data_IF_167096854199
#
_entry.id   IF_167096854199
#
_cell.length_a   1.000
_cell.length_b   1.000
_cell.length_c   1.000
_cell.angle_alpha   90.00
_cell.angle_beta   90.00
_cell.angle_gamma   90.00
#
_symmetry.space_group_name_H-M   'P 1'
#
loop_
_entity.id
_entity.type
_entity.pdbx_description
1 polymer ?
#
# COMPACT_ATOMS: atom_id res chain seq x y z
N UNK A 1 20.42 -0.13 18.90
CA UNK A 1 20.72 0.10 17.01
C UNK A 1 19.04 -0.21 16.37
N UNK A 2 18.15 0.87 16.09
CA UNK A 2 17.07 -0.01 15.13
C UNK A 2 17.13 -1.15 13.79
N UNK A 3 16.81 -1.83 13.79
CA UNK A 3 17.45 -3.22 12.45
C UNK A 3 16.29 -3.40 11.91
N UNK A 4 16.37 -3.90 10.77
CA UNK A 4 15.94 -3.82 9.63
C UNK A 4 14.95 -5.53 10.01
N UNK A 5 13.50 -5.79 9.42
CA UNK A 5 12.64 -7.19 10.03
C UNK A 5 12.14 -7.50 8.42
N UNK A 6 12.65 -8.77 8.94
CA UNK A 6 11.80 -9.56 7.59
C UNK A 6 10.53 -10.97 8.56
N UNK A 7 9.86 -11.57 7.85
CA UNK A 7 8.92 -12.46 8.68
C UNK A 7 10.01 -13.48 9.37
N UNK A 8 9.14 -13.99 10.48
CA UNK A 8 9.69 -15.55 11.17
C UNK A 8 10.04 -16.66 9.93
N UNK A 9 8.38 -16.83 9.31
CA UNK A 9 8.22 -18.22 8.58
C UNK A 9 7.44 -17.85 7.42
N UNK A 10 7.48 -18.92 6.67
CA UNK A 10 6.41 -18.53 5.17
C UNK A 10 4.79 -19.14 5.03
N UNK A 11 4.43 -18.29 4.85
CA UNK A 11 2.56 -18.60 5.10
C UNK A 11 2.11 -18.03 3.49
N UNK A 12 1.09 -18.88 3.26
CA UNK A 12 0.45 -19.31 2.03
C UNK A 12 -0.96 -18.96 2.11
N UNK A 13 -1.49 -18.32 0.70
CA UNK A 13 -2.85 -17.77 0.68
C UNK A 13 -3.24 -17.43 -0.64
N UNK A 14 -4.61 -18.12 -0.68
CA UNK A 14 -5.34 -18.22 -2.06
C UNK A 14 -6.24 -17.20 -2.01
N UNK A 15 -6.55 -16.40 -3.48
CA UNK A 15 -7.98 -15.17 -3.33
C UNK A 15 -7.53 -15.28 -5.11
N UNK A 16 -8.26 -14.14 -5.81
CA UNK A 16 -8.64 -13.70 -6.59
C UNK A 16 -8.33 -12.74 -7.15
N UNK A 17 -7.58 -12.18 -8.48
CA UNK A 17 -7.14 -10.97 -8.81
C UNK A 17 -8.52 -9.86 -9.10
N UNK A 18 -8.54 -8.93 -8.33
CA UNK A 18 -9.56 -7.83 -8.65
C UNK A 18 -9.74 -7.57 -10.14
N UNK A 19 -8.81 -7.67 -11.31
CA UNK A 19 -8.81 -7.14 -12.38
C UNK A 19 -8.93 -8.16 -13.28
N UNK A 20 -8.28 -9.07 -13.25
CA UNK A 20 -8.44 -10.52 -13.87
C UNK A 20 -9.33 -11.42 -13.67
N UNK A 21 -9.91 -11.54 -12.58
CA UNK A 21 -10.19 -12.84 -11.76
C UNK A 21 -9.91 -14.18 -11.98
N UNK A 22 -8.43 -14.13 -12.09
CA UNK A 22 -8.00 -15.48 -11.91
C UNK A 22 -7.47 -15.54 -10.31
N UNK A 23 -8.20 -17.23 -10.47
CA UNK A 23 -7.49 -17.44 -8.98
C UNK A 23 -5.74 -17.72 -8.82
N UNK A 24 -5.16 -16.86 -7.68
CA UNK A 24 -3.65 -16.28 -7.14
C UNK A 24 -3.54 -17.38 -6.43
N UNK A 25 -2.45 -18.04 -6.41
CA UNK A 25 -1.77 -18.83 -5.01
C UNK A 25 -0.64 -17.59 -4.96
N UNK A 26 -0.47 -16.82 -3.30
CA UNK A 26 0.43 -16.28 -2.81
C UNK A 26 1.73 -17.14 -2.10
N UNK A 27 2.54 -17.02 -1.86
CA UNK A 27 3.64 -17.15 -0.78
C UNK A 27 4.11 -15.97 -0.31
N UNK A 28 4.33 -16.15 1.23
CA UNK A 28 5.14 -14.90 1.79
C UNK A 28 6.73 -15.42 2.50
N UNK A 29 7.33 -14.65 2.10
CA UNK A 29 8.63 -15.49 2.61
C UNK A 29 9.73 -14.50 3.38
N UNK A 30 10.31 -15.09 4.03
CA UNK A 30 11.48 -14.22 4.87
C UNK A 30 12.73 -14.04 3.61
N UNK A 31 13.27 -12.81 3.73
CA UNK A 31 14.05 -12.31 2.63
C UNK A 31 15.40 -12.12 3.67
N UNK A 32 16.59 -12.19 3.21
CA UNK A 32 18.23 -11.64 3.74
C UNK A 32 17.56 -10.19 3.86
N UNK A 33 18.16 -9.50 4.71
CA UNK A 33 18.59 -7.85 4.98
C UNK A 33 19.27 -7.77 3.50
N UNK A 34 18.55 -6.30 3.23
CA UNK A 34 18.90 -5.58 2.14
C UNK A 34 18.28 -5.94 0.64
N UNK A 35 17.60 -7.30 0.61
CA UNK A 35 16.57 -7.33 -0.12
C UNK A 35 15.87 -6.60 -0.54
N UNK A 36 14.77 -5.64 0.41
CA UNK A 36 13.63 -5.30 -0.19
C UNK A 36 12.38 -6.11 0.27
N UNK A 37 11.39 -6.13 -0.67
CA UNK A 37 10.44 -6.68 -1.14
C UNK A 37 10.21 -7.17 -2.32
N UNK A 38 10.20 -7.98 -2.70
CA UNK A 38 10.34 -8.72 -4.10
C UNK A 38 9.30 -9.08 -4.53
N UNK A 39 8.54 -9.49 -5.77
CA UNK A 39 8.01 -10.46 -6.17
C UNK A 39 8.37 -11.34 -6.91
N UNK A 40 7.80 -12.63 -7.32
CA UNK A 40 8.57 -13.96 -7.48
C UNK A 40 7.38 -14.59 -8.78
N UNK A 41 7.02 -13.62 -10.11
CA UNK A 41 6.56 -14.94 -10.83
C UNK A 41 7.11 -16.35 -11.02
N UNK A 42 6.11 -17.00 -10.12
CA UNK A 42 6.66 -18.66 -9.86
C UNK A 42 6.26 -19.44 -11.40
N UNK A 43 4.95 -18.93 -11.76
CA UNK A 43 4.33 -19.05 -13.37
C UNK A 43 5.43 -19.20 -14.52
N UNK A 44 6.11 -18.18 -14.47
CA UNK A 44 7.02 -18.26 -15.38
C UNK A 44 8.29 -19.03 -15.59
N UNK A 45 8.76 -19.61 -16.65
CA UNK A 45 9.77 -19.90 -16.56
C UNK A 45 10.78 -19.23 -17.79
N UNK A 46 12.16 -18.67 -17.12
CA UNK A 46 12.68 -18.92 -15.90
C UNK A 46 11.95 -18.13 -15.11
N UNK A 47 11.61 -18.14 -13.58
CA UNK A 47 10.87 -17.49 -12.57
C UNK A 47 11.53 -15.98 -12.36
N UNK A 48 10.73 -15.17 -12.69
CA UNK A 48 11.46 -13.75 -12.84
C UNK A 48 10.92 -12.73 -11.48
N UNK A 49 12.10 -12.20 -10.64
CA UNK A 49 12.14 -11.43 -9.65
C UNK A 49 11.99 -10.33 -10.19
N UNK A 50 10.63 -9.39 -9.85
CA UNK A 50 10.11 -7.75 -9.43
C UNK A 50 10.24 -7.27 -8.70
N UNK A 51 11.59 -6.78 -8.27
CA UNK A 51 11.80 -5.52 -7.15
C UNK A 51 10.37 -4.60 -6.55
N UNK A 52 10.11 -4.50 -5.48
CA UNK A 52 8.65 -3.23 -5.57
C UNK A 52 9.45 -2.11 -5.25
N UNK A 53 9.70 -1.45 -6.41
CA UNK A 53 10.58 -0.40 -6.30
C UNK A 53 9.57 0.79 -7.86
N UNK A 54 10.03 2.41 -7.37
CA UNK A 54 8.96 3.16 -8.11
C UNK A 54 9.30 3.05 -9.83
N UNK A 55 10.98 2.70 -9.96
CA UNK A 55 11.21 2.59 -11.23
C UNK A 55 11.30 1.47 -12.28
N UNK A 56 10.14 0.90 -11.30
CA UNK A 56 9.47 -0.62 -11.78
C UNK A 56 8.00 -0.15 -11.71
N UNK A 57 7.83 0.86 -11.59
CA UNK A 57 6.38 1.12 -11.97
C UNK A 57 6.03 1.05 -13.65
N UNK A 58 4.96 0.15 -13.98
CA UNK A 58 4.97 0.31 -15.60
C UNK A 58 3.45 1.44 -15.53
N UNK A 59 2.62 0.97 -14.85
CA UNK A 59 1.04 1.26 -15.31
C UNK A 59 0.72 1.91 -13.94
N UNK A 60 -0.62 2.98 -13.89
CA UNK A 60 -0.76 3.60 -12.73
C UNK A 60 -2.54 3.42 -13.07
N UNK A 61 -2.79 3.71 -13.70
CA UNK A 61 -4.41 3.71 -14.16
C UNK A 61 -5.43 3.32 -13.60
N UNK A 62 -5.64 2.12 -12.86
CA UNK A 62 -6.57 1.35 -11.69
C UNK A 62 -5.86 1.37 -10.48
N UNK A 63 -4.72 0.62 -10.35
CA UNK A 63 -3.66 0.27 -9.60
C UNK A 63 -2.22 0.11 -9.80
N UNK A 64 -1.64 0.32 -8.86
CA UNK A 64 -0.20 0.05 -9.29
C UNK A 64 0.53 -1.65 -9.44
N UNK A 65 1.21 -1.37 -10.42
CA UNK A 65 1.57 -2.11 -11.19
C UNK A 65 3.17 -2.32 -11.53
N UNK A 66 3.89 -3.45 -11.20
CA UNK A 66 5.41 -3.39 -11.36
C UNK A 66 5.38 -4.18 -12.39
N UNK A 67 6.99 -4.47 -13.34
CA UNK A 67 7.15 -4.79 -14.23
C UNK A 67 6.42 -4.65 -15.60
N UNK A 68 6.89 -5.46 -16.50
CA UNK A 68 6.74 -5.12 -17.82
C UNK A 68 6.05 -6.64 -18.48
N UNK A 69 5.55 -6.59 -19.81
CA UNK A 69 5.34 -7.86 -20.19
C UNK A 69 4.56 -8.83 -20.02
N UNK A 70 5.45 -10.03 -19.83
CA UNK A 70 4.66 -10.94 -19.21
C UNK A 70 5.25 -10.96 -17.57
N UNK A 71 6.25 -10.76 -17.15
CA UNK A 71 7.06 -9.74 -16.23
C UNK A 71 6.55 -9.33 -15.45
N UNK A 72 4.95 -8.95 -14.50
CA UNK A 72 4.43 -7.79 -14.61
C UNK A 72 3.35 -8.59 -13.30
N UNK A 73 3.33 -7.57 -12.76
CA UNK A 73 2.11 -7.69 -11.39
C UNK A 73 2.09 -6.64 -10.86
N UNK A 74 0.49 -6.81 -11.04
CA UNK A 74 -0.57 -5.54 -10.18
C UNK A 74 -1.28 -5.63 -9.47
N UNK A 75 -1.72 -4.49 -9.26
CA UNK A 75 -2.47 -4.72 -7.47
C UNK A 75 -1.89 -4.47 -6.44
N UNK A 76 -0.13 -3.99 -6.00
CA UNK A 76 0.47 -4.32 -5.20
C UNK A 76 0.32 -3.28 -3.64
N UNK A 77 -0.19 -1.95 -4.25
CA UNK A 77 -0.48 -1.33 -3.15
C UNK A 77 -0.97 -1.96 -1.97
N UNK A 78 -2.19 -2.80 -2.04
CA UNK A 78 -2.47 -3.12 -0.43
C UNK A 78 -1.70 -4.04 0.06
N UNK A 79 -1.04 -4.70 -0.54
CA UNK A 79 -0.01 -5.61 0.43
C UNK A 79 0.92 -4.97 0.64
N UNK A 80 1.88 -3.96 -0.39
CA UNK A 80 3.01 -2.66 0.26
C UNK A 80 2.82 -2.17 1.12
N UNK A 81 0.95 -1.40 1.15
CA UNK A 81 0.56 -0.93 2.76
C UNK A 81 0.76 -1.48 3.98
N UNK A 82 0.55 -2.94 3.93
CA UNK A 82 0.71 -4.03 5.13
C UNK A 82 2.19 -3.94 5.56
N UNK A 83 2.72 -4.24 4.22
CA UNK A 83 4.56 -4.49 4.85
C UNK A 83 5.24 -2.82 5.43
N UNK A 84 4.53 -1.79 4.70
CA UNK A 84 5.14 -0.43 5.42
C UNK A 84 4.30 -0.36 7.03
N UNK A 85 2.92 -0.32 7.04
CA UNK A 85 2.40 -0.55 7.98
C UNK A 85 2.89 -1.30 9.44
N UNK A 86 3.23 -2.69 9.30
CA UNK A 86 4.13 -3.36 10.22
C UNK A 86 5.99 -3.12 9.89
N UNK A 87 6.07 -2.10 9.03
CA UNK A 87 7.90 -1.82 9.56
C UNK A 87 8.52 -2.82 9.08
N UNK A 88 7.85 -4.12 7.73
CA UNK A 88 8.38 -4.95 6.98
C UNK A 88 9.45 -4.37 6.32
N UNK A 89 10.74 -4.84 6.14
CA UNK A 89 11.84 -3.92 5.41
C UNK A 89 12.12 -5.25 4.22
N UNK A 90 12.25 -6.45 4.66
CA UNK A 90 12.46 -7.56 3.49
C UNK A 90 11.58 -8.81 3.46
N UNK A 91 10.95 -8.98 1.89
CA UNK A 91 10.06 -10.67 1.69
C UNK A 91 10.42 -11.22 0.57
N UNK A 92 9.95 -12.45 0.20
CA UNK A 92 9.78 -12.50 -0.77
C UNK A 92 8.56 -12.77 -1.29
N UNK A 93 7.97 -12.56 -2.15
CA UNK A 93 6.57 -13.00 -3.39
C UNK A 93 6.21 -13.75 -3.59
N UNK A 94 5.98 -14.82 -3.36
CA UNK A 94 5.94 -15.70 -4.66
C UNK A 94 4.59 -15.73 -5.04
N UNK A 95 4.12 -15.55 -6.38
CA UNK A 95 2.93 -15.39 -6.69
C UNK A 95 2.71 -16.34 -7.99
N UNK A 96 1.87 -17.14 -8.51
CA UNK A 96 1.66 -17.60 -10.11
C UNK A 96 0.20 -17.43 -10.48
N UNK A 97 0.61 -15.93 -10.67
CA UNK A 97 -0.67 -14.54 -11.42
C UNK A 97 0.16 -13.29 -11.42
N UNK A 98 -0.22 -12.80 -12.59
CA UNK A 98 0.10 -11.72 -13.06
C UNK A 98 -0.46 -10.49 -12.26
N UNK A 99 -1.24 -10.69 -10.94
CA UNK A 99 -2.08 -9.84 -10.04
C UNK A 99 -2.07 -10.53 -8.63
N UNK A 100 -1.72 -9.43 -7.46
CA UNK A 100 -2.27 -9.99 -6.29
C UNK A 100 -3.74 -9.79 -5.93
N UNK A 101 -3.55 -10.98 -5.14
CA UNK A 101 -5.11 -11.36 -4.71
C UNK A 101 -5.52 -10.02 -3.75
N UNK A 102 -6.99 -9.42 -4.32
CA UNK A 102 -7.84 -8.53 -3.57
C UNK A 102 -7.78 -8.87 -2.55
N UNK A 103 -7.81 -9.96 -2.03
CA UNK A 103 -8.44 -10.48 -0.51
C UNK A 103 -10.22 -9.88 -0.36
N UNK A 104 -10.33 -9.07 0.52
CA UNK A 104 -11.58 -8.37 0.74
C UNK A 104 -11.16 -6.93 0.48
N UNK A 105 -10.56 -6.50 -0.62
CA UNK A 105 -10.38 -5.13 -1.01
C UNK A 105 -9.61 -3.95 0.10
N UNK A 106 -8.98 -4.47 1.05
CA UNK A 106 -8.21 -4.14 1.84
C UNK A 106 -6.97 -4.47 2.71
N UNK A 107 -6.05 -3.85 3.11
CA UNK A 107 -4.54 -4.65 3.51
C UNK A 107 -5.13 -5.50 5.17
N UNK A 108 -6.11 -5.33 5.41
CA UNK A 108 -6.62 -6.50 6.53
C UNK A 108 -6.20 -7.58 6.85
N UNK A 109 -6.59 -8.71 5.38
CA UNK A 109 -6.09 -9.58 5.63
C UNK A 109 -4.61 -10.08 5.54
N UNK A 110 -3.89 -8.92 4.46
CA UNK A 110 -2.56 -9.06 4.69
C UNK A 110 -1.72 -9.21 5.73
N UNK A 111 -2.22 -8.04 6.72
CA UNK A 111 -1.54 -7.76 8.67
C UNK A 111 -1.98 -9.04 8.75
N UNK A 112 -3.26 -9.95 8.85
CA UNK A 112 -3.38 -10.58 9.52
C UNK A 112 -2.42 -12.19 9.50
N UNK A 113 -2.27 -12.39 7.64
CA UNK A 113 -0.99 -12.98 7.33
C UNK A 113 0.52 -13.16 8.01
N UNK A 114 0.65 -11.52 7.90
CA UNK A 114 1.85 -11.06 8.13
C UNK A 114 2.22 -11.15 9.73
N UNK A 115 1.06 -11.20 10.24
CA UNK A 115 1.16 -11.53 12.01
C UNK A 115 1.56 -12.86 12.08
N UNK A 116 0.43 -13.46 11.65
CA UNK A 116 0.28 -15.51 11.52
C UNK A 116 2.00 -15.58 11.18
N UNK A 117 2.75 -14.66 9.81
CA UNK A 117 3.94 -15.58 9.69
C UNK A 117 5.08 -15.30 11.29
N UNK A 118 5.06 -14.51 11.55
CA UNK A 118 5.25 -13.27 12.75
C UNK A 118 7.12 -12.99 12.09
N UNK A 119 6.74 -11.71 12.92
CA UNK A 119 7.92 -10.68 12.37
C UNK A 119 9.16 -10.67 13.12
N UNK A 120 10.30 -10.82 12.47
CA UNK A 120 11.94 -10.92 13.32
C UNK A 120 12.99 -9.93 12.76
N UNK A 121 13.65 -9.44 13.83
CA UNK A 121 14.68 -8.13 13.49
C UNK A 121 15.66 -9.13 12.85
N UNK A 122 16.22 -8.28 11.91
CA UNK A 122 17.49 -9.03 11.37
C UNK A 122 18.95 -8.34 12.19
N UNK A 123 20.00 -8.36 11.77
CA UNK A 123 21.34 -7.42 11.77
C UNK A 123 21.53 -6.31 11.33
N UNK A 124 21.17 -6.21 10.43
CA UNK A 124 21.90 -5.16 9.50
C UNK A 124 20.88 -3.88 10.02
N UNK A 125 21.09 -2.33 10.74
CA UNK A 125 20.68 -1.75 10.62
C UNK A 125 19.32 -1.18 9.69
N UNK A 126 18.25 -0.33 10.17
CA UNK A 126 17.14 0.19 8.98
C UNK A 126 17.17 1.50 9.11
N UNK A 127 17.38 1.62 7.64
CA UNK A 127 17.44 2.64 6.83
C UNK A 127 15.86 3.36 6.94
N UNK A 128 16.36 5.05 7.07
CA UNK A 128 15.03 5.98 6.59
C UNK A 128 15.58 6.88 5.38
N UNK A 129 14.54 7.14 4.47
CA UNK A 129 15.05 8.01 3.79
C UNK A 129 14.30 9.94 4.35
N UNK A 130 14.71 10.37 4.90
CA UNK A 130 14.49 11.55 5.77
C UNK A 130 14.29 12.95 4.67
N UNK A 131 12.97 13.33 4.74
CA UNK A 131 12.83 14.11 3.83
C UNK A 131 13.59 15.73 4.61
N UNK A 132 14.16 16.85 3.67
CA UNK A 132 14.52 17.61 4.45
C UNK A 132 14.09 18.70 3.95
N UNK A 133 13.43 18.92 2.66
CA UNK A 133 12.51 20.29 2.24
C UNK A 133 11.54 19.67 1.53
N UNK A 134 10.35 20.83 0.93
CA UNK A 134 9.35 20.20 0.69
C UNK A 134 9.81 19.81 -1.10
N UNK A 135 8.93 18.61 -1.50
CA UNK A 135 8.68 18.30 -2.82
C UNK A 135 7.27 18.03 -3.29
N UNK A 136 7.06 18.84 -4.25
CA UNK A 136 6.01 18.76 -4.76
C UNK A 136 5.43 18.33 -6.13
N UNK A 137 4.39 17.73 -6.68
CA UNK A 137 4.25 17.17 -8.00
C UNK A 137 2.80 17.28 -8.54
N UNK A 138 2.40 17.73 -9.42
CA UNK A 138 1.23 18.24 -9.52
C UNK A 138 0.74 17.81 -11.13
N UNK A 139 -0.97 17.72 -10.89
CA UNK A 139 -1.75 17.46 -12.35
C UNK A 139 -2.87 17.94 -12.19
N UNK A 140 -2.96 19.34 -12.86
CA UNK A 140 -4.32 19.92 -12.32
C UNK A 140 -4.09 20.44 -11.44
N UNK A 141 -5.38 20.17 -10.74
CA UNK A 141 -5.92 20.73 -9.20
C UNK A 141 -5.69 19.44 -8.16
N UNK A 142 -4.87 18.32 -9.02
CA UNK A 142 -4.33 17.30 -7.75
C UNK A 142 -2.81 17.39 -7.62
N UNK A 143 -2.34 17.69 -6.08
CA UNK A 143 -1.22 17.34 -5.81
C UNK A 143 -0.72 16.10 -4.89
N UNK A 144 0.49 16.05 -4.87
CA UNK A 144 1.19 14.82 -3.90
C UNK A 144 2.31 15.91 -3.90
N UNK A 145 2.83 15.73 -2.16
CA UNK A 145 3.79 16.78 -2.03
C UNK A 145 4.13 16.06 -0.18
N UNK A 146 5.53 15.91 -0.62
CA UNK A 146 6.37 15.11 0.84
C UNK A 146 7.38 16.26 1.44
N UNK A 147 6.88 16.45 2.69
CA UNK A 147 7.36 17.58 3.86
C UNK A 147 8.26 17.33 4.70
N UNK A 148 9.41 17.97 5.53
CA UNK A 148 10.16 17.25 6.53
C UNK A 148 8.95 17.10 8.00
N UNK A 149 9.06 15.90 8.58
CA UNK A 149 8.37 15.80 9.57
C UNK A 149 9.18 14.44 10.11
N UNK A 150 9.17 14.97 11.79
CA UNK A 150 9.81 14.05 12.54
C UNK A 150 9.23 13.08 12.38
N UNK A 151 9.02 11.85 11.86
CA UNK A 151 7.40 10.65 11.71
C UNK A 151 7.59 10.06 10.60
N UNK A 152 6.38 9.72 10.41
CA UNK A 152 5.56 9.30 9.05
C UNK A 152 4.35 9.61 8.93
N UNK A 153 3.72 11.14 8.61
CA UNK A 153 2.40 11.24 9.00
C UNK A 153 1.87 11.22 7.48
N UNK A 154 0.95 10.80 7.18
CA UNK A 154 0.09 11.05 5.77
C UNK A 154 -1.59 11.68 5.82
N UNK A 155 -1.60 12.77 5.15
CA UNK A 155 -3.21 13.19 5.14
C UNK A 155 -3.28 13.21 3.66
N UNK A 156 -4.52 12.89 3.98
CA UNK A 156 -5.44 13.07 2.52
C UNK A 156 -7.05 13.59 2.12
N UNK A 157 -7.16 14.47 1.41
CA UNK A 157 -7.96 15.12 0.32
C UNK A 157 -8.37 14.01 -0.58
N UNK A 158 -10.21 13.63 -0.44
CA UNK A 158 -10.90 13.41 -1.29
C UNK A 158 -11.75 14.24 -1.98
N UNK A 159 -12.53 14.49 -3.14
CA UNK A 159 -13.27 15.49 -3.94
C UNK A 159 -14.24 14.87 -4.86
N UNK A 160 -15.02 13.71 -4.70
CA UNK A 160 -16.13 13.60 -5.75
C UNK A 160 -17.69 14.06 -5.50
N UNK A 161 -17.71 14.07 -6.76
CA UNK A 161 -19.36 15.11 -6.94
C UNK A 161 -20.08 14.19 -7.06
N UNK A 162 -21.03 13.17 -5.54
CA UNK A 162 -21.18 12.32 -5.51
C UNK A 162 -22.16 12.36 -4.15
N UNK A 163 -23.34 12.29 -4.12
CA UNK A 163 -24.26 12.05 -2.95
C UNK A 163 -23.48 11.95 -1.55
N UNK A 164 -22.94 10.52 -1.75
CA UNK A 164 -22.27 10.01 -0.71
C UNK A 164 -21.04 10.20 -0.01
N UNK A 165 -20.56 11.09 -0.97
CA UNK A 165 -19.19 11.59 -0.50
C UNK A 165 -19.62 12.92 0.08
N UNK A 166 -20.59 13.55 -0.04
CA UNK A 166 -21.09 14.60 0.64
C UNK A 166 -21.67 14.52 2.09
N UNK A 167 -21.70 13.31 2.37
CA UNK A 167 -22.41 13.17 3.78
C UNK A 167 -20.71 12.54 4.64
N UNK A 168 -19.78 12.53 4.14
CA UNK A 168 -18.28 11.39 4.33
C UNK A 168 -17.43 12.78 5.03
N UNK A 169 -16.52 12.64 5.53
CA UNK A 169 -15.11 13.16 5.38
C UNK A 169 -14.80 12.66 4.64
N UNK A 170 -14.30 14.43 3.38
CA UNK A 170 -13.73 14.48 2.67
C UNK A 170 -12.01 14.57 3.07
N UNK A 171 -11.93 14.68 4.15
CA UNK A 171 -9.91 14.91 4.67
C UNK A 171 -10.38 14.06 5.78
N UNK A 172 -8.58 13.32 6.15
CA UNK A 172 -8.56 12.54 7.24
C UNK A 172 -6.95 12.15 6.96
N UNK A 173 -5.96 12.45 8.43
CA UNK A 173 -4.80 12.76 8.64
C UNK A 173 -4.43 11.72 9.96
N UNK A 174 -3.01 10.60 9.58
CA UNK A 174 -2.64 10.15 10.37
C UNK A 174 -1.11 10.05 10.73
N UNK A 175 -0.72 9.82 11.65
CA UNK A 175 0.74 9.74 12.27
C UNK A 175 0.83 9.00 12.08
N UNK A 176 1.73 7.49 11.01
CA UNK A 176 2.41 5.92 11.16
C UNK A 176 2.65 5.54 12.58
N UNK A 177 2.08 4.84 13.07
CA UNK A 177 2.95 3.89 13.69
C UNK A 177 2.01 2.57 13.54
N UNK A 178 2.50 1.01 14.26
CA UNK A 178 1.89 -0.27 13.88
C UNK A 178 0.78 -0.36 14.30
N UNK A 179 0.57 0.24 15.84
CA UNK A 179 -0.72 0.40 16.06
C UNK A 179 -1.87 0.96 15.24
N UNK A 180 -1.43 2.62 14.91
CA UNK A 180 -2.38 3.23 14.75
C UNK A 180 -3.06 2.95 13.02
N UNK A 181 -2.28 2.15 12.47
CA UNK A 181 -2.35 1.97 10.79
C UNK A 181 -3.29 0.45 10.94
N UNK A 182 -2.86 -0.52 11.97
CA UNK A 182 -4.15 -1.34 12.32
C UNK A 182 -5.10 -1.38 12.44
N UNK A 183 -5.09 -0.31 13.22
CA UNK A 183 -6.85 -0.08 14.27
C UNK A 183 -7.64 1.09 12.99
N UNK A 184 -6.93 1.97 12.26
CA UNK A 184 -7.35 2.98 11.50
C UNK A 184 -7.42 2.74 10.33
N UNK A 185 -6.35 2.18 9.78
CA UNK A 185 -6.57 2.17 8.19
C UNK A 185 -6.66 0.89 7.53
N UNK A 186 -5.58 0.07 8.15
CA UNK A 186 -5.72 -1.49 7.51
C UNK A 186 -6.57 -2.06 6.82
N UNK A 187 -8.46 -1.86 7.45
CA UNK A 187 -9.81 -2.65 6.93
C UNK A 187 -10.43 -1.88 5.75
N UNK A 188 -9.95 -0.35 5.40
CA UNK A 188 -10.76 0.42 4.82
C UNK A 188 -10.21 -0.32 2.98
N UNK A 189 -11.64 -0.46 2.57
CA UNK A 189 -12.05 -1.08 1.59
C UNK A 189 -11.69 -0.15 0.33
N UNK A 190 -11.10 -0.83 -0.87
CA UNK A 190 -11.22 -0.10 -2.39
C UNK A 190 -13.00 0.08 -2.44
N UNK A 191 -13.40 0.80 -3.40
CA UNK A 191 -14.63 1.37 -3.83
C UNK A 191 -14.56 1.87 -5.43
N UNK A 192 -15.60 1.58 -5.70
CA UNK A 192 -15.57 2.15 -6.94
C UNK A 192 -17.40 2.42 -7.61
N UNK A 193 -17.65 3.26 -8.67
CA UNK A 193 -18.78 3.28 -9.07
C UNK A 193 -19.99 2.07 -9.89
N UNK A 194 -21.10 1.79 -9.81
CA UNK A 194 -21.39 0.70 -10.42
C UNK A 194 -21.41 1.13 -12.30
N UNK A 195 -21.22 2.11 -12.42
CA UNK A 195 -21.08 2.41 -13.88
C UNK A 195 -19.86 2.01 -14.87
N UNK A 196 -18.66 2.55 -13.70
CA UNK A 196 -17.36 2.23 -13.86
C UNK A 196 -16.82 0.74 -13.57
N UNK A 197 -17.70 0.17 -12.63
CA UNK A 197 -17.93 -1.60 -12.50
C UNK A 197 -18.07 -2.35 -14.14
N UNK A 198 -19.38 -1.71 -14.57
CA UNK A 198 -19.94 -2.01 -15.39
C UNK A 198 -19.12 -1.61 -17.25
N UNK A 199 -18.36 -1.09 -17.24
CA UNK A 199 -16.93 -0.13 -18.41
C UNK A 199 -16.34 -0.94 -18.03
N UNK A 200 -15.95 -1.34 -16.92
CA UNK A 200 -14.44 -2.23 -17.07
C UNK A 200 -14.55 -3.30 -17.63
N UNK A 201 -15.48 -3.88 -16.90
CA UNK A 201 -16.22 -5.24 -17.01
C UNK A 201 -16.30 -5.51 -18.73
N UNK A 202 -17.01 -4.10 -19.50
CA UNK A 202 -17.17 -4.62 -21.20
C UNK A 202 -15.46 -4.49 -21.67
N UNK A 203 -14.45 -4.09 -21.02
CA UNK A 203 -12.93 -3.87 -21.30
C UNK A 203 -12.12 -5.37 -20.53
N UNK A 204 -12.76 -6.08 -20.68
CA UNK A 204 -12.59 -7.90 -19.74
C UNK A 204 -11.54 -7.32 -17.93
N UNK A 205 -11.66 -6.10 -17.54
CA UNK A 205 -11.19 -5.84 -16.33
C UNK A 205 -12.93 -6.14 -14.95
N UNK A 206 -11.87 -6.07 -13.84
CA UNK A 206 -12.71 -5.57 -13.02
C UNK A 206 -13.88 -7.24 -12.43
N UNK A 207 -13.04 -8.43 -13.31
CA UNK A 207 -13.73 -10.05 -13.49
C UNK A 207 -14.04 -10.67 -12.19
N UNK A 208 -12.75 -10.45 -11.28
CA UNK A 208 -12.92 -10.80 -9.62
C UNK A 208 -13.63 -9.72 -8.52
N UNK A 209 -14.08 -8.16 -9.29
CA UNK A 209 -15.00 -7.66 -8.30
C UNK A 209 -16.19 -7.83 -8.05
N UNK A 210 -16.74 -7.98 -6.88
CA UNK A 210 -17.81 -7.62 -6.42
C UNK A 210 -17.89 -6.89 -4.72
N UNK A 211 -19.34 -6.99 -4.22
CA UNK A 211 -19.54 -6.34 -2.84
C UNK A 211 -18.77 -6.99 -1.73
N UNK A 212 -17.87 -8.00 -1.68
CA UNK A 212 -17.74 -8.76 -0.96
C UNK A 212 -15.74 -8.11 -0.74
N UNK A 213 -15.45 -7.75 -2.08
CA UNK A 213 -14.10 -7.18 -1.69
C UNK A 213 -13.78 -5.81 -2.86
N UNK A 214 -14.92 -4.94 -1.99
CA UNK A 214 -15.14 -3.59 -2.62
C UNK A 214 -16.66 -2.93 -2.01
N UNK A 215 -16.16 -1.15 -2.12
CA UNK A 215 -17.49 -0.65 -1.44
C UNK A 215 -18.38 -0.31 -3.09
N UNK A 216 -19.32 -0.59 -3.58
CA UNK A 216 -20.13 -0.53 -4.72
C UNK A 216 -21.21 0.59 -4.42
N UNK A 217 -20.76 1.93 -5.19
CA UNK A 217 -21.62 2.58 -5.46
C UNK A 217 -22.67 2.84 -6.23
N UNK A 218 -23.93 3.19 -6.18
CA UNK A 218 -24.73 3.73 -7.13
C UNK A 218 -24.95 5.02 -7.23
N UNK A 219 -25.47 5.36 -7.90
CA UNK A 219 -26.11 6.92 -7.72
C UNK A 219 -26.53 7.82 -6.70
N UNK A 220 -26.59 6.63 -5.60
CA UNK A 220 -27.70 7.07 -4.07
C UNK A 220 -27.08 6.94 -3.43
N UNK A 221 -26.25 5.45 -2.69
CA UNK A 221 -25.92 5.27 -1.93
C UNK A 221 -24.66 4.19 -2.24
N UNK A 222 -24.50 3.51 -1.04
CA UNK A 222 -23.28 2.39 -1.22
C UNK A 222 -24.44 1.04 -1.39
N UNK A 223 -23.92 0.03 -1.62
CA UNK A 223 -24.95 -1.13 -2.21
C UNK A 223 -24.37 -2.27 -1.15
N UNK A 224 -23.08 -2.62 -0.62
CA UNK A 224 -23.02 -3.16 0.16
C UNK A 224 -24.15 -3.35 1.44
N UNK A 225 -24.15 -4.75 2.37
CA UNK A 225 -25.33 -4.48 3.18
C UNK A 225 -24.84 -4.42 4.52
N UNK A 226 -23.73 -4.16 4.50
CA UNK A 226 -23.01 -4.24 5.77
C UNK A 226 -23.22 -2.87 5.90
N UNK A 227 -22.47 -1.85 5.10
CA UNK A 227 -22.44 -0.52 5.13
C UNK A 227 -20.83 -0.18 4.95
N UNK A 228 -20.28 1.27 5.44
CA UNK A 228 -19.57 1.26 5.35
C UNK A 228 -18.57 0.49 6.95
N UNK A 229 -17.15 0.16 7.17
CA UNK A 229 -16.19 -0.11 8.42
C UNK A 229 -15.83 0.82 8.83
N UNK A 230 -15.78 2.15 8.22
CA UNK A 230 -15.42 3.30 9.03
C UNK A 230 -16.38 4.80 8.60
N UNK A 231 -16.77 5.70 9.31
CA UNK A 231 -17.64 6.43 8.38
C UNK A 231 -16.75 7.86 7.97
N UNK A 232 -15.48 7.06 7.82
CA UNK A 232 -14.67 8.25 6.89
C UNK A 232 -13.74 7.13 5.53
N UNK A 233 -13.99 5.66 5.30
CA UNK A 233 -13.32 4.75 4.56
C UNK A 233 -12.86 5.06 3.36
N UNK A 234 -13.53 5.67 2.42
CA UNK A 234 -13.34 6.20 1.30
C UNK A 234 -11.41 7.05 1.19
N UNK A 235 -11.57 8.00 2.22
CA UNK A 235 -10.27 9.31 2.57
C UNK A 235 -9.58 7.82 3.00
N UNK A 236 -9.49 7.17 4.12
CA UNK A 236 -9.04 6.24 4.53
C UNK A 236 -8.30 5.10 3.73
N UNK A 237 -9.18 4.94 2.64
CA UNK A 237 -8.84 4.07 1.28
C UNK A 237 -7.77 4.38 0.80
N UNK A 238 -7.94 5.32 0.13
CA UNK A 238 -6.95 6.87 -0.60
C UNK A 238 -5.56 7.05 0.56
N UNK A 239 -5.66 7.14 1.43
CA UNK A 239 -4.27 7.13 2.66
C UNK A 239 -3.98 5.28 2.47
N UNK A 240 -4.86 4.65 2.54
CA UNK A 240 -3.69 3.12 2.44
C UNK A 240 -3.29 3.27 0.98
N UNK A 241 -3.79 3.35 -0.09
CA UNK A 241 -3.31 3.15 -1.39
C UNK A 241 -1.61 4.15 -1.28
N UNK A 242 -1.84 5.55 -0.64
CA UNK A 242 -0.60 6.52 -0.78
C UNK A 242 0.29 5.75 -0.01
N UNK A 243 0.07 4.55 1.47
CA UNK A 243 1.47 4.23 1.65
C UNK A 243 1.92 3.39 1.54
N UNK A 244 1.33 2.28 0.92
CA UNK A 244 1.86 1.30 -0.43
C UNK A 244 2.30 1.96 -1.11
N UNK A 245 2.22 2.72 -1.90
CA UNK A 245 2.64 3.20 -3.56
C UNK A 245 4.21 4.51 -2.53
N UNK A 246 4.17 5.12 -1.93
CA UNK A 246 5.15 5.46 -1.28
C UNK A 246 6.11 4.59 -0.68
N UNK A 247 5.62 3.45 -0.34
CA UNK A 247 6.88 2.32 0.35
C UNK A 247 7.45 1.81 -1.07
N UNK A 248 7.57 2.03 -2.57
CA UNK A 248 7.71 1.81 -3.17
C UNK A 248 9.72 2.56 -3.71
N UNK A 249 9.57 3.66 -2.91
CA UNK A 249 10.79 4.72 -2.25
C UNK A 249 11.74 3.40 -1.64
N UNK A 250 11.12 2.43 -1.56
CA UNK A 250 11.92 0.72 -1.01
C UNK A 250 13.03 0.94 0.24
N UNK A 251 12.74 1.92 0.89
CA UNK A 251 12.69 2.32 2.82
C UNK A 251 11.56 3.27 3.11
N UNK A 252 11.22 3.26 4.71
CA UNK A 252 10.14 3.72 4.69
C UNK A 252 11.12 5.20 5.35
N UNK A 253 9.79 5.77 4.75
CA UNK A 253 9.97 7.65 4.60
C UNK A 253 9.54 8.10 6.17
N UNK A 254 10.65 9.56 6.50
CA UNK A 254 10.42 9.96 7.21
C UNK A 254 10.07 11.49 6.68
N UNK A 255 8.97 11.84 7.14
CA UNK A 255 8.25 13.20 6.39
C UNK A 255 6.31 12.93 6.74
N UNK A 256 6.36 14.67 6.24
CA UNK A 256 4.38 13.89 5.86
C UNK A 256 4.61 13.81 4.27
N UNK A 257 3.36 13.27 4.22
CA UNK A 257 2.99 13.08 2.91
C UNK A 257 1.14 13.68 2.96
N UNK A 258 1.37 14.98 1.70
CA UNK A 258 -0.24 15.21 1.97
C UNK A 258 -0.02 15.21 0.35
N UNK A 259 -1.69 14.63 -0.02
CA UNK A 259 -2.35 14.24 -0.92
C UNK A 259 -3.69 14.90 -1.09
N UNK A 260 -4.07 15.99 -2.15
CA UNK A 260 -4.78 16.24 -2.55
C UNK A 260 -5.72 15.92 -4.39
N UNK A 261 -6.19 14.95 -3.69
CA UNK A 261 -7.37 14.01 -4.90
C UNK A 261 -5.84 13.31 -5.68
N UNK A 262 -4.85 13.02 -4.61
CA UNK A 262 -4.19 12.27 -5.80
C UNK A 262 -4.44 10.67 -5.88
N UNK A 263 -3.52 10.20 -6.60
CA UNK A 263 -3.63 8.47 -7.00
C UNK A 263 -2.30 7.94 -7.26
N UNK A 264 -2.67 6.84 -7.74
CA UNK A 264 -1.02 6.39 -7.90
C UNK A 264 -0.31 6.66 -9.26
N UNK A 265 -0.43 7.37 -10.13
CA UNK A 265 0.34 8.23 -11.18
C UNK A 265 1.16 9.28 -10.03
N UNK A 266 0.28 9.67 -9.60
CA UNK A 266 0.88 11.24 -8.67
C UNK A 266 1.86 10.82 -7.85
N UNK A 267 1.61 9.55 -7.44
CA UNK A 267 2.01 9.15 -5.94
C UNK A 267 3.25 8.55 -6.49
N UNK A 268 3.35 7.88 -7.45
CA UNK A 268 4.68 7.56 -7.89
C UNK A 268 5.95 8.45 -8.54
N UNK A 269 4.82 9.46 -9.23
CA UNK A 269 5.85 10.76 -9.40
C UNK A 269 6.48 11.77 -8.48
N UNK A 270 5.94 11.53 -7.54
CA UNK A 270 6.61 11.83 -5.90
C UNK A 270 7.41 11.32 -6.13
N UNK A 271 6.93 10.00 -5.69
CA UNK A 271 8.90 9.29 -5.35
C UNK A 271 10.03 9.36 -6.45
N UNK A 272 9.56 9.39 -7.66
CA UNK A 272 10.52 9.68 -8.66
C UNK A 272 11.04 11.09 -8.38
N UNK A 273 10.30 11.87 -8.17
CA UNK A 273 10.50 13.25 -7.88
C UNK A 273 11.71 13.31 -6.78
N UNK A 274 11.55 12.72 -5.75
CA UNK A 274 12.19 12.29 -4.60
C UNK A 274 13.39 12.08 -4.79
N UNK A 275 13.83 10.78 -5.77
CA UNK A 275 15.11 10.17 -6.29
C UNK A 275 15.90 11.33 -7.02
N UNK A 276 15.00 12.06 -7.65
CA UNK A 276 15.60 13.30 -8.38
C UNK A 276 16.26 14.70 -7.78
N UNK A 277 15.56 14.39 -6.93
CA UNK A 277 16.35 15.79 -5.80
C UNK A 277 16.92 15.32 -4.36
N UNK A 278 18.07 14.87 -4.74
CA UNK A 278 19.05 14.34 -3.95
C UNK A 278 19.91 15.09 -2.74
N UNK A 279 19.07 16.60 -2.56
CA UNK A 279 19.61 17.82 -1.97
C UNK A 279 18.00 17.61 -1.21
N UNK A 280 17.04 17.44 -1.12
CA UNK A 280 16.11 17.73 -0.70
C UNK A 280 15.50 16.50 0.36
N UNK A 281 16.73 15.49 0.59
CA UNK A 281 16.45 14.13 1.65
C UNK A 281 18.03 13.45 2.39
N UNK A 282 17.69 13.01 2.79
CA UNK A 282 18.90 12.02 3.44
C UNK A 282 18.88 10.23 4.11
N UNK A 283 19.90 9.90 4.23
CA UNK A 283 19.75 8.97 4.99
C UNK A 283 19.96 9.03 6.47
N UNK A 284 18.94 8.38 7.33
CA UNK A 284 18.70 8.67 8.85
C UNK A 284 18.69 7.12 9.16
N UNK A 285 19.55 6.64 10.31
CA UNK A 285 19.56 5.51 11.03
C UNK A 285 19.26 5.84 12.67
N UNK A 286 18.93 4.82 13.62
CA UNK A 286 18.91 5.42 14.80
C UNK A 286 19.43 4.28 15.51
N UNK A 287 20.13 4.52 16.80
CA UNK A 287 21.32 3.81 17.77
C UNK A 287 20.06 3.35 18.58
N UNK A 288 19.18 3.80 18.99
CA UNK A 288 18.81 3.44 19.90
C UNK A 288 16.88 3.26 19.47
N UNK A 289 16.58 2.48 19.23
CA UNK A 289 15.09 1.83 19.14
C UNK A 289 13.78 2.99 20.10
N UNK A 290 14.42 4.08 21.09
CA UNK A 290 13.55 4.52 21.77
C UNK A 290 13.58 6.17 20.95
N UNK A 291 14.79 6.26 20.06
CA UNK A 291 14.71 7.39 18.96
C UNK A 291 14.12 7.29 17.86
N UNK A 292 13.60 5.98 17.37
CA UNK A 292 12.90 6.50 16.25
C UNK A 292 11.89 6.60 16.67
N UNK A 293 11.05 7.65 15.15
CA UNK A 293 9.94 8.41 15.45
C UNK A 293 8.89 7.67 15.07
N UNK A 294 8.98 6.41 14.75
CA UNK A 294 8.07 5.18 14.50
C UNK A 294 7.88 4.25 15.36
N UNK A 295 6.96 3.79 16.12
CA UNK A 295 6.61 2.70 16.63
C UNK A 295 5.77 1.56 16.27
N UNK A 296 6.66 0.40 15.94
CA UNK A 296 5.99 -1.10 15.22
C UNK A 296 5.77 -1.62 16.15
N UNK A 297 5.32 -1.54 17.34
CA UNK A 297 4.72 -2.47 18.61
C UNK A 297 3.14 -2.00 17.99
N UNK A 298 2.51 -3.78 18.28
CA UNK A 298 1.38 -3.70 18.18
C UNK A 298 0.83 -4.45 19.56
N UNK A 299 -0.32 -3.85 20.13
CA UNK A 299 -0.92 -4.57 21.08
C UNK A 299 -1.52 -6.10 21.00
N UNK A 300 -1.21 -6.99 22.19
CA UNK A 300 -1.45 -8.12 22.19
C UNK A 300 -3.06 -8.43 21.76
N UNK A 301 -4.31 -7.37 21.79
CA UNK A 301 -5.69 -6.87 21.38
C UNK A 301 -5.88 -7.01 20.03
N UNK A 302 -4.87 -6.23 19.42
CA UNK A 302 -4.76 -5.88 17.84
C UNK A 302 -4.02 -7.06 17.03
N UNK A 303 -3.17 -7.94 17.96
CA UNK A 303 -2.68 -9.11 17.15
C UNK A 303 -3.99 -10.09 16.75
N UNK A 304 -3.79 -10.68 15.65
CA UNK A 304 -4.79 -11.63 14.97
C UNK A 304 -5.85 -10.89 14.28
N UNK A 305 -6.25 -9.69 14.73
CA UNK A 305 -7.33 -9.30 14.18
C UNK A 305 -7.67 -8.85 12.74
#
# INVERSE_FOLDING_TARGET
>A
MLKQRTLQESIKSTGVGLHSGNKVMMTLSPAPADTGIVFRRTDLSPVRDIPARADWVDETSLSTNLGSGEARVATVEHLLSAFCGLGIDNAYIDIDSPEVPIMDGSAGPFIYLLQTAGIREQTVAKKFIRVTEDITVRDGDKTATLKPYDGFRVSFAIDFDHPVFREQAGYAAMDLSAEAFVREISRARTFGFVHEFEYMRSQGLAKGGSVDNAIVIDEYRVLNDGGLRYDDEFVKHKMLDAIGDLYLAGHQILGEYEGIKSGHALNNQLVRALFKSPERWEWATFEDTDDAPIDWTVSRELQLV
#
